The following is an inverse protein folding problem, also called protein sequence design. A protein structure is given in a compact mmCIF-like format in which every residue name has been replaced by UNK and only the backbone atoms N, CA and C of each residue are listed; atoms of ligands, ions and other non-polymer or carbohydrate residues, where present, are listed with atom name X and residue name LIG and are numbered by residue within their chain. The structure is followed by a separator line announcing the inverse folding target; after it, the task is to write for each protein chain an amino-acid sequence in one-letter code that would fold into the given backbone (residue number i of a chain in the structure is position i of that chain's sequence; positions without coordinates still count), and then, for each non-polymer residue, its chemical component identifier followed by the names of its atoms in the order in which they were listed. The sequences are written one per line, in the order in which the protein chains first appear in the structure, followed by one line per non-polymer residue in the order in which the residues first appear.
data_IF_259770908609
#
_entry.id   IF_259770908609
#
_cell.length_a   1.000
_cell.length_b   1.000
_cell.length_c   1.000
_cell.angle_alpha   90.00
_cell.angle_beta   90.00
_cell.angle_gamma   90.00
#
_symmetry.space_group_name_H-M   'P 1'
#
loop_
_entity.id
_entity.type
_entity.pdbx_description
1 polymer ?
#
# COMPACT_ATOMS: atom_id res chain seq x y z
N UNK A 1 -52.35 15.43 -71.45
CA UNK A 1 -53.13 14.26 -72.02
C UNK A 1 -51.71 13.34 -72.01
N UNK A 2 -51.75 11.74 -71.55
CA UNK A 2 -51.70 11.35 -70.57
C UNK A 2 -50.74 9.60 -70.93
N UNK A 3 -50.46 9.43 -69.70
CA UNK A 3 -50.43 8.06 -69.39
C UNK A 3 -48.98 7.01 -69.83
N UNK A 4 -48.23 6.84 -69.33
CA UNK A 4 -47.64 5.17 -68.97
C UNK A 4 -47.13 4.26 -67.86
N UNK A 5 -47.83 3.38 -67.27
CA UNK A 5 -46.36 3.08 -66.79
C UNK A 5 -46.11 1.79 -67.41
N UNK A 6 -44.74 1.15 -67.01
CA UNK A 6 -44.60 -0.10 -67.07
C UNK A 6 -42.86 -0.56 -66.62
N UNK A 7 -42.26 -0.68 -64.92
CA UNK A 7 -42.33 -2.24 -64.94
C UNK A 7 -41.25 -2.59 -64.96
N UNK A 8 -40.51 -3.00 -63.33
CA UNK A 8 -39.23 -3.66 -63.60
C UNK A 8 -38.25 -4.96 -63.60
N UNK A 9 -38.31 -5.37 -64.80
CA UNK A 9 -37.18 -6.28 -65.17
C UNK A 9 -35.15 -6.81 -64.71
N UNK A 10 -35.07 -7.07 -64.12
CA UNK A 10 -33.84 -7.58 -63.70
C UNK A 10 -32.77 -7.70 -64.32
N UNK A 11 -31.84 -7.35 -63.52
CA UNK A 11 -30.20 -7.89 -63.92
C UNK A 11 -29.85 -8.96 -64.74
N UNK A 12 -28.68 -8.27 -65.40
CA UNK A 12 -27.43 -9.49 -65.37
C UNK A 12 -25.41 -8.93 -65.42
N UNK A 13 -25.32 -9.12 -64.11
CA UNK A 13 -24.20 -9.11 -64.11
C UNK A 13 -22.82 -10.28 -63.95
N UNK A 14 -22.06 -9.90 -64.70
CA UNK A 14 -20.89 -10.53 -64.84
C UNK A 14 -20.60 -12.08 -64.12
N UNK A 15 -20.60 -13.43 -64.17
CA UNK A 15 -20.17 -14.15 -63.33
C UNK A 15 -18.75 -14.30 -62.70
N UNK A 16 -18.54 -13.95 -61.39
CA UNK A 16 -17.15 -14.25 -60.85
C UNK A 16 -17.31 -15.85 -60.21
N UNK A 17 -17.12 -16.68 -61.04
CA UNK A 17 -16.73 -17.83 -60.07
C UNK A 17 -16.22 -17.72 -59.21
N UNK A 18 -15.93 -18.15 -57.83
CA UNK A 18 -15.23 -18.21 -56.68
C UNK A 18 -14.52 -19.49 -57.13
N UNK A 19 -12.96 -18.96 -56.74
CA UNK A 19 -12.30 -20.09 -56.32
C UNK A 19 -12.41 -20.80 -55.07
N UNK A 20 -13.41 -21.74 -54.95
CA UNK A 20 -13.39 -22.98 -53.71
C UNK A 20 -12.08 -23.65 -53.97
N UNK A 21 -11.41 -22.58 -52.04
CA UNK A 21 -9.86 -23.72 -51.88
C UNK A 21 -9.86 -24.55 -51.11
N UNK A 22 -11.72 -24.78 -50.49
CA UNK A 22 -11.24 -25.87 -49.32
C UNK A 22 -12.69 -26.89 -49.51
N UNK A 23 -12.93 -26.96 -50.42
CA UNK A 23 -14.04 -28.24 -50.90
C UNK A 23 -13.56 -29.90 -50.14
N UNK A 24 -14.11 -30.22 -49.44
CA UNK A 24 -13.87 -31.27 -48.39
C UNK A 24 -13.14 -31.77 -47.40
N UNK A 25 -13.23 -30.39 -46.75
CA UNK A 25 -12.38 -30.41 -45.65
C UNK A 25 -13.34 -30.65 -44.53
N UNK A 26 -12.59 -31.19 -43.22
CA UNK A 26 -13.36 -31.20 -42.00
C UNK A 26 -12.52 -31.20 -41.24
N UNK A 27 -12.48 -30.12 -39.98
CA UNK A 27 -11.98 -29.59 -38.96
C UNK A 27 -10.82 -28.76 -39.34
N UNK A 28 -10.93 -27.76 -40.52
CA UNK A 28 -10.21 -26.29 -40.84
C UNK A 28 -10.48 -25.53 -39.71
N UNK A 29 -9.39 -24.95 -39.35
CA UNK A 29 -9.04 -23.66 -38.15
C UNK A 29 -8.38 -22.78 -39.11
N UNK A 30 -8.81 -21.85 -39.85
CA UNK A 30 -8.10 -20.03 -40.19
C UNK A 30 -7.79 -19.47 -39.62
N UNK A 31 -6.56 -19.37 -39.15
CA UNK A 31 -5.70 -18.21 -38.29
C UNK A 31 -5.23 -17.20 -39.35
N UNK A 32 -6.20 -15.88 -39.25
CA UNK A 32 -5.27 -15.07 -40.47
C UNK A 32 -3.81 -14.21 -40.20
N UNK A 33 -3.16 -15.07 -40.22
CA UNK A 33 -1.66 -14.31 -39.73
C UNK A 33 -0.74 -14.09 -40.88
N UNK A 34 -1.66 -14.64 -42.41
CA UNK A 34 -0.85 -13.56 -43.82
C UNK A 34 -2.08 -13.83 -44.81
N UNK A 35 -1.86 -12.12 -45.03
CA UNK A 35 -2.68 -12.27 -46.75
C UNK A 35 -1.63 -12.11 -47.82
N UNK A 36 -2.19 -12.51 -49.05
CA UNK A 36 -1.09 -11.86 -50.08
C UNK A 36 -1.67 -11.28 -50.70
N UNK A 37 -1.42 -10.05 -51.21
CA UNK A 37 -1.82 -8.79 -52.17
C UNK A 37 -0.97 -8.87 -52.81
N UNK A 38 -1.52 -8.50 -54.38
CA UNK A 38 -0.84 -8.76 -55.57
C UNK A 38 0.51 -7.48 -55.50
N UNK A 39 1.59 -7.83 -55.15
CA UNK A 39 2.94 -7.19 -54.67
C UNK A 39 3.93 -7.28 -53.19
N UNK A 40 3.19 -8.36 -52.09
CA UNK A 40 4.29 -8.27 -51.37
C UNK A 40 3.51 -9.55 -50.52
N UNK A 41 4.21 -10.03 -49.85
CA UNK A 41 4.15 -10.88 -48.49
C UNK A 41 4.09 -10.27 -47.43
N UNK A 42 2.97 -9.78 -46.65
CA UNK A 42 2.71 -8.96 -45.57
C UNK A 42 2.44 -10.28 -44.41
N UNK A 43 3.56 -10.33 -43.31
CA UNK A 43 3.44 -11.30 -41.96
C UNK A 43 2.53 -10.25 -40.70
N UNK A 44 1.71 -10.25 -40.73
CA UNK A 44 1.49 -9.35 -39.42
C UNK A 44 1.78 -10.41 -38.51
N UNK A 45 2.86 -9.94 -37.81
CA UNK A 45 3.67 -10.06 -37.25
C UNK A 45 2.90 -9.40 -35.56
N UNK A 46 1.94 -10.82 -35.08
CA UNK A 46 1.40 -10.23 -33.63
C UNK A 46 1.77 -9.38 -33.27
N UNK A 47 1.18 -7.94 -32.73
CA UNK A 47 1.42 -7.14 -32.09
C UNK A 47 2.46 -7.34 -30.53
N UNK A 48 3.57 -7.62 -30.24
CA UNK A 48 4.22 -8.04 -29.34
C UNK A 48 3.52 -7.52 -28.56
N UNK A 49 2.95 -7.97 -27.21
CA UNK A 49 2.45 -7.18 -25.92
C UNK A 49 3.29 -6.31 -25.38
N UNK A 50 3.21 -5.33 -24.97
CA UNK A 50 3.91 -4.27 -24.49
C UNK A 50 4.25 -4.87 -22.92
N UNK A 51 5.11 -4.31 -22.52
CA UNK A 51 5.96 -5.07 -21.00
C UNK A 51 5.04 -5.01 -20.33
N UNK A 52 4.07 -3.86 -20.08
CA UNK A 52 3.03 -3.51 -19.06
C UNK A 52 1.96 -4.29 -19.15
N UNK A 53 1.86 -5.06 -20.08
CA UNK A 53 0.68 -6.23 -20.61
C UNK A 53 1.01 -7.33 -20.53
N UNK A 54 2.12 -7.61 -20.39
CA UNK A 54 2.75 -8.96 -19.83
C UNK A 54 2.78 -9.19 -18.24
N UNK A 55 3.66 -7.77 -17.49
CA UNK A 55 3.38 -7.99 -16.30
C UNK A 55 2.03 -7.64 -15.46
N UNK A 56 1.49 -6.76 -16.17
CA UNK A 56 0.63 -6.16 -15.18
C UNK A 56 0.61 -5.70 -13.71
N UNK A 57 1.50 -4.63 -14.07
CA UNK A 57 2.10 -3.51 -12.27
C UNK A 57 0.40 -3.47 -11.84
N UNK A 58 0.99 -3.15 -10.72
CA UNK A 58 0.08 -2.40 -9.93
C UNK A 58 0.36 -0.72 -10.18
N UNK A 59 -0.54 0.07 -10.70
CA UNK A 59 0.06 1.30 -11.08
C UNK A 59 -0.29 2.21 -9.91
N UNK A 60 -0.45 1.85 -8.85
CA UNK A 60 -1.28 2.85 -7.64
C UNK A 60 -0.27 1.75 -6.31
N UNK A 61 1.02 1.15 -6.45
CA UNK A 61 1.97 1.10 -5.73
C UNK A 61 2.99 1.65 -6.14
N UNK A 62 3.20 2.86 -6.31
CA UNK A 62 4.22 3.39 -6.56
C UNK A 62 4.54 4.87 -6.10
N UNK A 63 5.83 5.37 -5.84
CA UNK A 63 6.07 6.71 -5.38
C UNK A 63 5.37 7.66 -5.97
N UNK A 64 5.36 7.66 -7.59
CA UNK A 64 4.24 8.96 -8.38
C UNK A 64 2.86 8.38 -8.36
N UNK A 65 2.38 7.24 -7.33
CA UNK A 65 0.97 7.37 -7.15
C UNK A 65 -0.01 8.37 -6.93
N UNK A 66 -1.16 8.95 -6.82
CA UNK A 66 -1.77 9.98 -6.34
C UNK A 66 -1.85 9.33 -5.01
N UNK A 67 -1.73 10.47 -3.60
CA UNK A 67 -1.57 9.57 -2.48
C UNK A 67 -2.65 10.02 -1.83
N UNK A 68 -3.84 10.73 -2.63
CA UNK A 68 -4.87 11.42 -2.40
C UNK A 68 -5.68 10.28 -2.49
N UNK A 69 -5.42 9.35 -3.22
CA UNK A 69 -6.43 8.52 -3.92
C UNK A 69 -5.72 7.11 -3.20
N UNK A 70 -4.81 6.84 -3.49
CA UNK A 70 -4.16 5.80 -3.20
C UNK A 70 -3.31 5.98 -2.07
N UNK A 71 -3.85 5.85 -0.56
CA UNK A 71 -3.03 5.97 0.46
C UNK A 71 -1.41 5.11 0.80
N UNK A 72 -0.46 5.59 1.79
CA UNK A 72 -0.67 6.69 2.54
C UNK A 72 -0.54 7.79 1.93
N UNK A 73 -0.93 8.70 2.59
CA UNK A 73 -0.85 10.77 2.09
C UNK A 73 0.51 10.64 2.97
N UNK A 74 1.68 10.63 2.07
CA UNK A 74 2.84 10.39 2.47
C UNK A 74 3.53 11.48 2.15
N UNK A 75 3.10 12.77 2.59
CA UNK A 75 4.03 13.93 2.22
C UNK A 75 4.89 14.09 3.74
N UNK A 76 6.51 13.66 2.91
CA UNK A 76 7.01 14.57 4.03
C UNK A 76 7.27 16.28 4.45
N UNK A 77 6.81 16.50 5.49
CA UNK A 77 6.77 17.92 5.42
C UNK A 77 8.38 18.84 5.03
N UNK A 78 8.39 19.46 4.54
CA UNK A 78 9.35 20.09 4.42
C UNK A 78 10.11 20.73 5.86
N UNK A 79 11.42 20.91 5.92
CA UNK A 79 12.50 20.93 6.88
C UNK A 79 12.19 19.70 7.83
N UNK A 80 11.42 18.69 8.16
CA UNK A 80 11.50 17.69 8.93
C UNK A 80 12.20 17.02 8.61
N UNK A 81 12.64 15.91 9.51
CA UNK A 81 13.74 14.45 9.21
C UNK A 81 14.72 14.90 8.10
N UNK A 82 15.27 15.45 8.22
CA UNK A 82 16.21 16.34 7.64
C UNK A 82 17.62 15.57 7.48
N UNK A 83 17.75 14.97 9.15
CA UNK A 83 19.00 14.48 9.22
C UNK A 83 18.88 12.87 8.44
N UNK A 84 17.63 12.14 8.93
CA UNK A 84 17.41 10.82 8.55
C UNK A 84 17.22 10.67 7.08
N UNK A 85 17.04 11.79 6.46
CA UNK A 85 16.80 11.32 5.22
C UNK A 85 18.11 11.58 4.38
N UNK A 86 18.85 12.56 4.86
CA UNK A 86 20.12 12.40 4.73
C UNK A 86 21.26 11.57 4.73
N UNK A 87 20.98 10.68 5.88
CA UNK A 87 21.87 9.60 5.81
C UNK A 87 20.84 7.98 5.23
N UNK A 88 19.41 8.41 4.78
CA UNK A 88 19.24 7.10 3.95
C UNK A 88 20.38 7.31 2.52
N UNK A 89 19.60 8.87 2.06
CA UNK A 89 20.57 9.18 0.39
C UNK A 89 21.67 8.77 0.29
N UNK A 90 22.19 9.37 1.60
CA UNK A 90 24.25 9.04 1.77
C UNK A 90 23.88 7.58 1.08
N UNK A 91 23.83 7.05 1.82
CA UNK A 91 23.92 5.44 1.97
C UNK A 91 23.47 4.72 0.70
N UNK A 92 22.40 5.17 0.04
CA UNK A 92 21.80 4.87 -1.54
C UNK A 92 22.98 5.84 -2.47
N UNK A 93 23.84 6.73 -2.05
CA UNK A 93 24.68 7.36 -2.87
C UNK A 93 26.25 6.53 -3.23
N UNK A 94 26.46 6.02 -1.57
CA UNK A 94 27.48 5.27 -1.45
C UNK A 94 27.68 4.23 -2.88
N UNK A 95 28.89 4.38 -3.41
CA UNK A 95 29.01 3.13 -4.53
C UNK A 95 29.33 1.68 -3.58
N UNK A 96 28.97 1.07 -3.67
CA UNK A 96 28.69 -0.27 -3.72
C UNK A 96 30.72 -1.08 -4.08
N UNK A 97 31.80 -0.79 -2.79
CA UNK A 97 32.73 -0.92 -3.29
C UNK A 97 33.72 -1.88 -2.46
N UNK A 98 32.65 -2.39 -1.37
CA UNK A 98 33.24 -3.23 -0.75
C UNK A 98 32.51 -4.10 -0.20
N UNK A 99 32.89 -5.33 -0.45
CA UNK A 99 31.66 -6.39 0.02
C UNK A 99 31.12 -6.40 1.24
N UNK A 100 31.33 -5.80 2.38
CA UNK A 100 31.07 -5.91 3.72
C UNK A 100 30.36 -4.43 3.63
N UNK A 101 29.86 -3.99 2.73
CA UNK A 101 28.93 -2.94 2.49
C UNK A 101 27.28 -3.23 2.58
N UNK A 102 26.60 -3.20 3.61
CA UNK A 102 25.27 -3.36 3.63
C UNK A 102 24.25 -3.11 2.21
N UNK A 103 24.07 -4.15 1.46
CA UNK A 103 22.86 -3.43 0.28
C UNK A 103 21.42 -3.30 0.87
N UNK A 104 21.05 -3.79 2.25
CA UNK A 104 19.78 -3.31 2.50
C UNK A 104 19.78 -2.27 3.63
N UNK A 105 18.87 -1.37 3.71
CA UNK A 105 18.58 -0.42 5.16
C UNK A 105 17.05 -1.12 5.33
N UNK A 106 16.99 -1.21 6.55
CA UNK A 106 16.01 -1.51 7.32
C UNK A 106 15.35 -0.57 8.58
N UNK A 107 14.22 0.37 8.10
CA UNK A 107 14.02 1.13 8.75
C UNK A 107 12.80 1.14 9.66
N UNK A 108 12.51 0.71 10.98
CA UNK A 108 11.42 0.25 11.54
C UNK A 108 11.42 1.49 12.59
N UNK A 109 9.83 1.30 12.49
CA UNK A 109 9.09 2.37 13.82
C UNK A 109 7.88 2.62 14.42
N UNK A 110 7.08 3.23 14.75
CA UNK A 110 5.52 2.14 15.37
C UNK A 110 5.01 3.57 14.00
N UNK A 111 3.48 3.23 14.12
CA UNK A 111 2.75 3.76 13.20
C UNK A 111 2.58 5.40 13.66
N UNK A 112 2.60 6.30 12.25
CA UNK A 112 2.58 7.66 12.38
C UNK A 112 3.80 8.34 12.72
N UNK A 113 4.89 7.21 12.58
CA UNK A 113 6.31 8.26 13.40
C UNK A 113 6.85 8.40 12.04
N UNK A 114 6.55 8.27 10.61
CA UNK A 114 6.62 9.33 9.83
C UNK A 114 7.09 8.26 8.24
N UNK A 115 7.51 6.75 8.36
CA UNK A 115 8.41 6.10 7.69
C UNK A 115 8.50 6.20 6.29
N UNK A 116 6.47 6.19 5.52
CA UNK A 116 6.16 6.30 4.65
C UNK A 116 6.47 7.73 4.09
N UNK A 117 6.80 8.70 5.25
CA UNK A 117 6.72 9.94 4.00
C UNK A 117 8.33 10.02 3.95
N UNK A 118 9.21 9.58 5.05
CA UNK A 118 11.05 9.27 4.40
C UNK A 118 11.04 8.73 2.99
N UNK A 119 9.78 7.44 3.35
CA UNK A 119 10.21 6.79 1.82
C UNK A 119 9.83 7.48 0.26
N UNK A 120 8.33 8.22 0.38
CA UNK A 120 8.23 8.95 -0.78
C UNK A 120 9.18 9.59 -0.40
N UNK A 121 9.92 10.63 0.49
CA UNK A 121 10.94 12.01 -0.05
C UNK A 121 12.00 11.36 -0.38
N UNK A 122 12.87 10.61 -0.07
CA UNK A 122 13.93 9.84 -0.85
C UNK A 122 13.56 9.42 -2.34
N UNK A 123 12.56 8.30 -2.99
CA UNK A 123 12.10 8.47 -4.40
C UNK A 123 12.26 9.43 -4.54
N UNK A 124 11.95 10.63 -4.28
CA UNK A 124 11.16 12.31 -4.81
C UNK A 124 12.33 12.67 -4.77
N UNK A 125 13.67 12.57 -4.54
CA UNK A 125 14.89 13.19 -4.18
C UNK A 125 15.91 12.36 -5.50
N UNK A 126 15.54 10.92 -5.45
CA UNK A 126 16.76 9.98 -5.93
C UNK A 126 15.77 10.71 -7.65
N UNK A 127 14.68 10.87 -8.34
CA UNK A 127 14.32 10.72 -9.28
C UNK A 127 14.45 12.45 -9.58
N UNK A 128 14.66 13.29 -8.82
CA UNK A 128 14.70 14.59 -9.15
C UNK A 128 16.57 14.84 -9.31
N UNK A 129 17.33 13.99 -8.83
CA UNK A 129 18.68 13.85 -9.22
C UNK A 129 19.14 13.49 -10.46
N UNK A 130 18.04 12.42 -11.08
CA UNK A 130 18.00 11.72 -12.23
C UNK A 130 18.71 10.01 -11.69
N UNK A 131 18.75 9.52 -10.18
CA UNK A 131 19.56 8.67 -10.06
C UNK A 131 18.49 7.19 -10.23
N UNK A 132 18.38 5.85 -10.63
CA UNK A 132 17.71 5.50 -11.18
C UNK A 132 16.23 4.55 -9.61
N UNK A 133 15.44 5.08 -9.34
CA UNK A 133 14.69 4.05 -8.44
C UNK A 133 13.27 3.35 -8.65
N UNK A 134 13.19 2.23 -8.10
CA UNK A 134 11.79 1.96 -8.21
C UNK A 134 11.10 1.83 -6.93
N UNK A 135 9.70 1.51 -6.62
CA UNK A 135 9.39 1.83 -5.40
C UNK A 135 7.86 0.79 -5.27
N UNK A 136 7.91 0.57 -3.88
CA UNK A 136 6.28 -0.33 -3.72
C UNK A 136 5.98 -0.06 -2.11
N UNK A 137 4.62 0.91 -2.49
CA UNK A 137 4.27 0.87 -1.20
C UNK A 137 3.03 -0.24 -1.10
N UNK A 138 3.15 -0.88 0.00
CA UNK A 138 1.87 -1.69 0.73
C UNK A 138 1.30 -1.15 1.51
N UNK A 139 -0.30 -1.44 1.50
CA UNK A 139 -0.97 -0.43 2.23
C UNK A 139 -2.50 -1.53 2.35
N UNK A 140 -2.75 -2.03 3.81
CA UNK A 140 -3.34 -3.04 4.18
C UNK A 140 -5.09 -2.78 3.70
N UNK A 141 -5.43 -3.61 3.05
CA UNK A 141 -6.99 -3.86 2.81
C UNK A 141 -6.98 -2.69 1.50
N UNK A 142 -5.93 -2.66 0.54
CA UNK A 142 -5.57 -1.90 -0.96
C UNK A 142 -5.89 -3.16 -2.02
N UNK A 143 -6.27 -4.46 -1.72
CA UNK A 143 -6.36 -5.26 -2.55
C UNK A 143 -5.57 -5.75 -3.21
N UNK A 144 -5.14 -5.93 -4.33
CA UNK A 144 -3.65 -6.33 -4.25
C UNK A 144 -2.67 -6.04 -4.24
N UNK A 145 -2.36 -5.01 -3.95
CA UNK A 145 -1.10 -3.80 -3.21
C UNK A 145 -1.35 -4.11 -1.71
N UNK A 146 -2.16 -4.96 -0.81
CA UNK A 146 -1.90 -5.54 0.52
C UNK A 146 -1.09 -7.02 0.51
N UNK A 147 -0.88 -7.31 -0.92
CA UNK A 147 -0.57 -8.52 -1.45
C UNK A 147 0.85 -8.64 -2.25
N UNK A 148 1.55 -9.38 -1.76
CA UNK A 148 2.95 -9.52 -2.21
C UNK A 148 3.14 -10.33 -3.85
N UNK A 149 1.81 -11.16 -4.66
CA UNK A 149 1.64 -11.72 -5.43
C UNK A 149 2.30 -10.66 -6.85
N UNK A 150 2.01 -9.34 -6.88
CA UNK A 150 2.58 -8.06 -7.99
C UNK A 150 3.63 -7.59 -7.56
N UNK A 151 4.72 -7.30 -6.86
CA UNK A 151 6.11 -6.83 -6.21
C UNK A 151 6.22 -6.88 -7.29
N UNK A 152 6.98 -8.15 -7.94
CA UNK A 152 8.49 -8.78 -8.45
C UNK A 152 7.82 -8.13 -9.64
N UNK A 153 6.66 -8.35 -10.28
CA UNK A 153 6.06 -7.55 -11.86
C UNK A 153 6.00 -6.20 -11.89
N UNK A 154 5.15 -5.67 -10.71
CA UNK A 154 5.16 -4.03 -10.36
C UNK A 154 6.60 -3.27 -10.32
N UNK A 155 7.69 -4.15 -9.73
CA UNK A 155 8.89 -3.91 -9.49
C UNK A 155 9.82 -3.72 -11.18
N UNK A 156 9.70 -4.66 -11.53
CA UNK A 156 10.56 -5.29 -13.40
C UNK A 156 9.44 -4.28 -13.85
N UNK A 157 9.00 -3.29 -13.81
CA UNK A 157 7.72 -3.05 -15.14
C UNK A 157 8.22 -1.76 -14.89
N UNK A 158 8.60 -0.80 -13.39
CA UNK A 158 9.09 0.22 -12.94
C UNK A 158 10.58 0.57 -13.39
N UNK A 159 11.20 -0.96 -13.28
CA UNK A 159 12.46 -0.96 -13.56
C UNK A 159 13.45 -1.00 -14.59
N UNK A 160 12.37 -1.41 -15.78
CA UNK A 160 12.59 -1.47 -17.10
C UNK A 160 12.14 0.14 -17.69
N UNK A 161 11.51 0.52 -17.23
CA UNK A 161 11.29 2.27 -17.72
C UNK A 161 12.44 2.85 -17.44
N UNK A 162 13.04 2.33 -16.17
CA UNK A 162 14.10 3.51 -15.29
C UNK A 162 15.54 2.82 -16.51
N UNK A 163 15.19 1.49 -16.62
CA UNK A 163 17.01 1.18 -16.85
C UNK A 163 16.59 0.09 -18.04
N UNK A 164 16.09 0.32 -19.42
CA UNK A 164 15.86 0.40 -20.58
C UNK A 164 16.48 -1.40 -20.77
N UNK A 165 17.73 -1.62 -20.82
CA UNK A 165 18.08 -2.35 -20.90
C UNK A 165 17.92 -3.83 -20.11
N UNK A 166 17.12 -3.32 -19.07
CA UNK A 166 16.35 -4.88 -18.69
C UNK A 166 15.25 -5.46 -19.45
N UNK A 167 14.56 -4.68 -20.15
CA UNK A 167 13.17 -4.70 -20.73
C UNK A 167 13.66 -6.27 -21.30
N UNK A 168 14.51 -6.27 -22.20
CA UNK A 168 14.84 -7.82 -23.04
C UNK A 168 14.52 -8.82 -22.40
N UNK A 169 15.20 -9.16 -21.10
CA UNK A 169 15.83 -9.99 -20.30
C UNK A 169 14.42 -10.21 -19.65
N UNK A 170 13.76 -9.54 -18.77
CA UNK A 170 12.18 -9.13 -18.34
C UNK A 170 11.50 -9.80 -19.30
N UNK A 171 11.56 -9.60 -20.43
CA UNK A 171 10.36 -10.46 -21.77
C UNK A 171 10.60 -12.14 -21.85
N UNK A 172 12.30 -11.79 -21.99
CA UNK A 172 12.83 -13.37 -22.23
C UNK A 172 12.60 -14.39 -20.80
N UNK A 173 12.52 -13.69 -19.73
CA UNK A 173 12.23 -14.01 -18.31
C UNK A 173 10.72 -15.09 -18.64
N UNK A 174 9.99 -13.89 -18.57
CA UNK A 174 8.44 -14.09 -18.43
C UNK A 174 8.27 -15.06 -19.56
N UNK A 175 8.75 -14.61 -20.82
CA UNK A 175 8.59 -15.61 -21.80
C UNK A 175 8.67 -17.31 -22.13
N UNK A 176 9.97 -17.73 -21.73
CA UNK A 176 10.21 -18.56 -20.88
C UNK A 176 9.83 -19.29 -19.36
N UNK A 177 9.00 -18.92 -19.00
CA UNK A 177 8.78 -19.12 -17.55
C UNK A 177 7.20 -18.12 -17.52
N UNK A 178 6.09 -18.57 -18.32
CA UNK A 178 4.82 -17.62 -18.02
C UNK A 178 4.31 -17.40 -16.25
N UNK A 179 4.66 -18.98 -15.87
CA UNK A 179 4.02 -18.61 -14.20
C UNK A 179 4.97 -17.37 -13.19
N UNK A 180 5.72 -17.36 -13.61
CA UNK A 180 6.41 -15.82 -13.19
C UNK A 180 5.45 -14.26 -13.13
N UNK A 181 4.20 -15.03 -13.61
CA UNK A 181 3.20 -13.69 -13.51
C UNK A 181 1.79 -13.78 -12.84
N UNK A 182 1.65 -15.02 -11.72
CA UNK A 182 0.93 -15.50 -11.05
C UNK A 182 0.03 -14.96 -10.91
N UNK A 183 -1.32 -14.87 -11.44
CA UNK A 183 -2.15 -14.04 -11.07
C UNK A 183 -3.61 -15.15 -11.48
N UNK A 184 -4.32 -15.20 -10.76
CA UNK A 184 -4.72 -14.73 -8.59
C UNK A 184 -3.86 -16.08 -7.96
N UNK A 185 -3.53 -17.05 -8.54
CA UNK A 185 -2.92 -18.21 -7.61
C UNK A 185 -1.49 -18.13 -7.92
N UNK A 186 -0.36 -18.06 -6.72
CA UNK A 186 1.02 -18.19 -7.06
C UNK A 186 1.51 -19.33 -7.18
N UNK A 187 2.22 -19.50 -8.30
CA UNK A 187 3.04 -21.16 -8.39
C UNK A 187 4.32 -21.34 -8.36
N UNK A 188 4.82 -20.02 -8.04
CA UNK A 188 6.11 -20.44 -8.26
C UNK A 188 6.15 -18.64 -6.88
N UNK A 189 7.86 -19.30 -6.04
CA UNK A 189 7.73 -18.19 -4.81
C UNK A 189 8.24 -16.97 -5.16
N UNK A 190 8.13 -15.91 -4.37
CA UNK A 190 8.28 -14.31 -4.16
C UNK A 190 9.56 -14.57 -4.20
N UNK A 191 10.83 -15.52 -3.59
CA UNK A 191 12.50 -15.28 -4.50
C UNK A 191 13.01 -15.19 -5.60
N UNK A 192 11.77 -16.14 -6.14
CA UNK A 192 11.99 -16.93 -7.86
C UNK A 192 11.71 -16.20 -8.87
N UNK A 193 10.64 -15.06 -7.83
CA UNK A 193 9.94 -13.99 -9.16
C UNK A 193 10.99 -12.67 -8.82
N UNK A 194 11.78 -12.66 -7.86
CA UNK A 194 12.71 -11.20 -7.58
C UNK A 194 13.55 -11.28 -8.34
N UNK A 195 14.02 -12.83 -8.15
CA UNK A 195 15.38 -13.29 -9.05
C UNK A 195 15.42 -13.24 -10.39
N UNK A 196 14.17 -13.54 -10.72
CA UNK A 196 13.93 -13.97 -12.26
C UNK A 196 13.59 -12.69 -13.25
N UNK A 197 12.68 -11.66 -12.26
CA UNK A 197 11.86 -10.36 -13.18
C UNK A 197 12.92 -9.23 -12.78
N UNK A 198 13.73 -9.24 -11.74
CA UNK A 198 13.99 -7.74 -10.82
C UNK A 198 15.65 -7.90 -10.48
N UNK A 199 16.49 -8.91 -10.38
CA UNK A 199 17.92 -9.10 -9.69
C UNK A 199 18.64 -9.30 -11.02
N UNK A 200 18.19 -10.73 -11.09
CA UNK A 200 18.93 -11.08 -12.32
C UNK A 200 18.59 -9.98 -13.68
N UNK A 201 17.75 -9.65 -14.00
CA UNK A 201 17.73 -8.32 -15.31
C UNK A 201 18.77 -7.44 -14.83
N UNK A 202 19.04 -6.80 -13.63
CA UNK A 202 19.77 -5.82 -13.00
C UNK A 202 21.02 -6.21 -13.53
N UNK A 203 21.55 -7.18 -12.68
CA UNK A 203 22.99 -7.47 -12.91
C UNK A 203 23.45 -7.62 -14.13
N UNK A 204 22.54 -8.65 -14.78
CA UNK A 204 22.74 -8.73 -16.19
C UNK A 204 22.92 -7.38 -17.16
N UNK A 205 22.35 -6.50 -16.49
CA UNK A 205 22.70 -4.98 -17.36
C UNK A 205 23.72 -4.21 -16.70
N UNK A 206 23.99 -4.35 -15.79
CA UNK A 206 25.01 -4.03 -14.75
C UNK A 206 26.12 -4.62 -15.36
N UNK A 207 26.40 -5.43 -15.78
CA UNK A 207 27.84 -6.45 -16.33
C UNK A 207 27.62 -5.98 -17.53
N UNK A 208 27.05 -5.63 -18.19
CA UNK A 208 26.95 -5.27 -19.76
C UNK A 208 27.35 -3.74 -20.29
N UNK A 209 27.22 -3.28 -19.08
CA UNK A 209 27.16 -1.42 -19.26
C UNK A 209 27.12 -0.81 -17.83
N UNK A 210 28.40 -1.01 -17.16
CA UNK A 210 28.56 -0.73 -15.55
C UNK A 210 28.77 0.66 -15.50
N UNK A 211 29.06 1.89 -16.40
CA UNK A 211 29.19 2.96 -16.61
C UNK A 211 27.74 3.64 -17.17
N UNK A 212 27.16 3.40 -18.21
CA UNK A 212 25.96 3.81 -18.71
C UNK A 212 24.51 3.85 -18.33
N UNK A 213 24.28 2.56 -18.23
CA UNK A 213 23.03 2.21 -17.67
C UNK A 213 21.96 2.59 -16.39
N UNK A 214 23.39 3.25 -14.97
CA UNK A 214 23.44 3.06 -13.86
C UNK A 214 23.57 4.86 -13.77
N UNK A 215 23.69 5.42 -14.31
CA UNK A 215 24.59 7.17 -14.04
C UNK A 215 25.46 6.97 -13.35
N UNK A 216 26.05 6.01 -13.37
CA UNK A 216 27.58 5.96 -11.93
C UNK A 216 26.80 5.66 -10.76
N UNK A 217 25.35 5.31 -10.45
CA UNK A 217 25.09 5.54 -9.28
C UNK A 217 24.55 3.77 -8.79
N UNK A 218 24.47 3.40 -7.74
CA UNK A 218 23.51 2.18 -7.45
C UNK A 218 22.01 2.49 -7.62
N UNK A 219 21.20 1.61 -8.05
CA UNK A 219 19.72 1.34 -8.18
C UNK A 219 18.96 1.04 -7.10
N UNK A 220 18.58 1.91 -6.91
CA UNK A 220 17.55 2.01 -5.53
C UNK A 220 16.39 1.12 -6.09
N UNK A 221 15.95 0.40 -4.91
CA UNK A 221 14.69 -0.52 -4.64
C UNK A 221 14.23 0.08 -2.88
N UNK A 222 12.73 0.42 -2.96
CA UNK A 222 12.29 1.26 -2.37
C UNK A 222 10.71 0.25 -1.66
N UNK A 223 10.69 -0.30 -0.47
CA UNK A 223 9.71 -1.26 0.00
C UNK A 223 9.04 -0.09 0.87
N UNK A 224 8.01 0.16 1.02
CA UNK A 224 7.49 0.98 1.93
C UNK A 224 6.28 -0.11 2.72
N UNK A 225 6.05 -0.20 4.19
CA UNK A 225 5.08 -0.74 4.62
C UNK A 225 5.04 -2.25 4.61
N UNK A 226 6.15 -2.89 4.83
CA UNK A 226 6.32 -4.73 4.62
C UNK A 226 5.19 -5.07 5.72
N UNK A 227 4.92 -4.69 6.51
CA UNK A 227 4.31 -4.87 8.15
C UNK A 227 2.41 -4.63 7.64
N UNK A 228 2.22 -4.32 6.15
CA UNK A 228 0.99 -4.41 5.74
C UNK A 228 0.74 -4.94 4.78
N UNK A 229 1.95 -5.80 4.36
CA UNK A 229 1.57 -6.99 3.23
C UNK A 229 0.50 -8.11 4.42
N UNK A 230 -0.39 -8.66 3.72
CA UNK A 230 -1.12 -9.86 3.97
C UNK A 230 -0.49 -11.30 4.24
N UNK A 231 0.29 -11.22 3.48
CA UNK A 231 0.84 -12.47 3.14
C UNK A 231 2.51 -12.86 3.81
N UNK A 232 2.54 -12.97 5.28
CA UNK A 232 3.50 -13.11 5.93
C UNK A 232 4.93 -14.41 5.33
N UNK A 233 4.33 -15.53 4.94
CA UNK A 233 5.07 -16.40 4.42
C UNK A 233 5.83 -15.93 3.69
N UNK A 234 5.13 -15.31 3.10
CA UNK A 234 5.79 -14.87 1.49
C UNK A 234 6.69 -13.66 1.96
N UNK A 235 6.78 -12.71 3.13
CA UNK A 235 7.31 -11.72 3.28
C UNK A 235 8.92 -12.42 3.58
N UNK A 236 9.07 -13.68 4.11
CA UNK A 236 10.17 -14.58 4.56
C UNK A 236 10.67 -14.60 3.52
N UNK A 237 9.95 -15.62 2.49
CA UNK A 237 10.64 -15.86 1.46
C UNK A 237 11.33 -14.86 0.69
N UNK A 238 10.75 -13.34 0.53
CA UNK A 238 11.04 -12.44 0.15
C UNK A 238 12.69 -11.84 0.52
N UNK A 239 12.37 -11.59 1.85
CA UNK A 239 13.52 -11.34 2.42
C UNK A 239 14.73 -12.48 2.61
N UNK A 240 14.73 -13.83 2.75
CA UNK A 240 15.33 -14.91 2.63
C UNK A 240 16.32 -14.67 1.33
N UNK A 241 15.36 -15.06 -0.19
CA UNK A 241 15.62 -14.77 -1.36
C UNK A 241 16.72 -13.79 -1.57
N UNK A 242 16.45 -12.46 -1.28
CA UNK A 242 17.06 -11.03 -1.45
C UNK A 242 18.44 -11.58 -0.15
N UNK A 243 18.46 -11.70 0.53
CA UNK A 243 19.97 -11.77 1.97
C UNK A 243 20.73 -12.37 0.67
N UNK A 244 20.47 -13.79 0.13
CA UNK A 244 21.44 -14.75 -0.58
C UNK A 244 21.32 -14.01 -1.78
N UNK A 245 20.53 -13.20 -2.76
CA UNK A 245 20.86 -12.80 -3.52
C UNK A 245 22.22 -12.00 -3.54
N UNK A 246 22.33 -11.18 -2.34
CA UNK A 246 23.73 -10.30 -1.36
C UNK A 246 24.93 -10.82 -1.27
N UNK A 247 24.47 -12.57 -0.44
CA UNK A 247 25.78 -13.09 -0.61
C UNK A 247 26.63 -13.48 -1.25
N UNK A 248 25.72 -13.85 -2.44
CA UNK A 248 26.16 -14.10 -4.01
C UNK A 248 26.34 -12.93 -4.60
N UNK A 249 26.41 -12.06 -4.49
CA UNK A 249 26.67 -10.78 -5.70
C UNK A 249 26.85 -9.58 -4.75
N UNK A 250 28.20 -9.84 -4.11
CA UNK A 250 28.11 -8.56 -3.06
C UNK A 250 29.03 -7.00 -3.45
N UNK A 251 29.27 -7.06 -4.64
CA UNK A 251 29.25 -5.94 -5.89
C UNK A 251 28.35 -5.67 -6.86
N UNK A 252 26.71 -5.89 -6.46
CA UNK A 252 26.13 -5.29 -7.00
C UNK A 252 25.66 -3.90 -6.84
N UNK A 253 25.78 -2.85 -8.06
CA UNK A 253 25.07 -1.86 -7.52
C UNK A 253 23.54 -1.73 -7.58
N UNK A 254 22.99 -1.93 -6.45
CA UNK A 254 21.77 -2.40 -6.28
C UNK A 254 21.90 -2.05 -4.63
N UNK A 255 21.01 -1.32 -4.19
CA UNK A 255 20.27 -1.25 -2.71
C UNK A 255 19.18 -0.70 -2.38
N UNK A 256 18.44 -1.44 -1.35
CA UNK A 256 17.07 -2.28 -1.24
C UNK A 256 16.93 -1.40 0.57
N UNK A 257 16.18 0.12 0.46
CA UNK A 257 15.04 0.21 1.62
C UNK A 257 13.98 0.16 1.83
N UNK A 258 13.75 -0.79 2.79
CA UNK A 258 12.78 -1.14 3.54
C UNK A 258 12.12 -0.50 4.78
N UNK A 259 11.00 -0.51 4.71
CA UNK A 259 10.39 0.50 5.91
C UNK A 259 9.18 -0.70 6.80
N UNK A 260 9.29 -1.09 7.69
CA UNK A 260 8.04 -1.57 8.01
C UNK A 260 7.69 -1.29 9.79
N UNK A 261 7.21 -1.78 10.96
CA UNK A 261 6.94 -2.33 11.78
C UNK A 261 7.49 -3.26 12.60
N UNK A 262 7.56 -3.09 13.83
CA UNK A 262 8.70 -4.02 14.21
C UNK A 262 7.54 -5.51 14.51
N UNK A 263 7.49 -6.10 13.63
CA UNK A 263 6.54 -7.59 13.40
C UNK A 263 8.28 -8.82 13.35
N UNK A 264 7.55 -9.70 14.37
CA UNK A 264 8.82 -10.77 14.65
C UNK A 264 9.26 -11.37 13.66
N UNK A 265 7.81 -11.32 12.97
CA UNK A 265 8.62 -12.43 11.07
C UNK A 265 9.52 -11.66 10.53
N UNK A 266 9.26 -10.28 10.31
CA UNK A 266 10.43 -9.60 9.29
C UNK A 266 11.52 -9.28 10.46
N UNK A 267 11.62 -8.86 11.95
CA UNK A 267 12.91 -8.77 12.38
C UNK A 267 13.48 -9.82 12.79
N UNK A 268 13.08 -11.23 12.66
CA UNK A 268 13.63 -12.14 13.34
C UNK A 268 14.65 -12.65 11.46
N UNK A 269 14.35 -11.85 10.84
CA UNK A 269 15.08 -11.95 9.33
C UNK A 269 15.86 -10.86 9.43
N UNK A 270 15.79 -9.82 9.27
CA UNK A 270 16.43 -8.42 8.53
C UNK A 270 17.08 -7.93 10.04
N UNK A 271 16.86 -8.59 11.16
CA UNK A 271 18.03 -8.29 12.44
C UNK A 271 19.28 -9.05 12.59
N UNK A 272 20.46 -8.71 11.48
CA UNK A 272 21.23 -9.93 11.39
C UNK A 272 22.49 -9.02 10.19
N UNK A 273 24.05 -9.66 10.49
CA UNK A 273 24.79 -9.09 9.82
C UNK A 273 24.52 -8.64 8.13
N UNK A 274 25.27 -7.47 8.19
CA UNK A 274 24.76 -7.13 6.87
C UNK A 274 23.72 -6.28 6.47
N UNK A 275 22.64 -6.06 6.90
CA UNK A 275 21.32 -5.22 6.80
C UNK A 275 21.74 -4.08 7.74
N UNK A 276 21.50 -2.76 7.54
CA UNK A 276 21.72 -1.93 7.92
C UNK A 276 20.32 -0.89 9.11
N UNK A 277 20.16 -1.28 10.50
CA UNK A 277 18.84 -1.11 11.32
C UNK A 277 19.31 0.45 11.60
N UNK A 278 17.79 0.81 11.56
CA UNK A 278 17.22 2.47 11.66
C UNK A 278 16.34 2.51 12.54
N UNK A 279 16.19 2.68 13.96
CA UNK A 279 14.88 2.74 14.62
C UNK A 279 14.72 4.75 14.22
N UNK A 280 13.11 4.44 13.97
CA UNK A 280 13.25 6.18 13.63
C UNK A 280 12.58 6.68 14.95
N UNK A 281 12.00 6.01 15.67
CA UNK A 281 11.52 6.64 17.00
C UNK A 281 12.71 7.28 17.53
N UNK A 282 14.65 6.63 17.39
CA UNK A 282 15.62 7.44 18.12
C UNK A 282 15.76 8.94 17.28
N UNK A 283 15.01 9.61 15.81
CA UNK A 283 15.18 10.69 15.60
C UNK A 283 14.15 11.27 15.56
N UNK A 284 13.31 11.04 16.11
CA UNK A 284 12.12 12.21 16.91
C UNK A 284 12.62 13.44 17.64
N UNK A 285 12.96 14.46 17.25
CA UNK A 285 13.45 15.76 17.86
C UNK A 285 12.49 16.70 18.45
N UNK A 286 12.20 17.38 19.51
CA UNK A 286 11.47 18.79 19.24
C UNK A 286 11.60 19.72 17.83
N UNK A 287 12.41 19.87 17.40
CA UNK A 287 12.82 20.71 16.36
C UNK A 287 12.21 20.19 15.23
N UNK A 288 11.93 19.11 15.33
CA UNK A 288 11.43 18.25 13.86
C UNK A 288 9.68 18.65 14.61
N UNK A 289 8.85 18.56 15.32
CA UNK A 289 8.16 19.13 15.46
C UNK A 289 7.71 20.36 15.93
N UNK A 290 8.74 21.50 15.98
CA UNK A 290 8.30 22.42 15.98
C UNK A 290 8.20 22.90 14.51
N UNK A 291 9.31 22.58 13.71
CA UNK A 291 8.76 22.91 12.13
C UNK A 291 7.98 22.01 11.68
N UNK A 292 7.27 20.96 11.65
CA UNK A 292 5.91 20.41 11.69
C UNK A 292 4.86 21.23 11.42
N UNK A 293 4.81 22.04 13.24
CA UNK A 293 3.57 23.19 13.97
C UNK A 293 4.15 24.20 12.95
N UNK A 294 5.15 24.70 12.81
CA UNK A 294 5.40 26.14 11.71
C UNK A 294 4.44 26.12 10.90
N UNK A 295 5.06 24.81 9.55
CA UNK A 295 4.29 24.92 8.20
C UNK A 295 2.88 24.37 8.41
N UNK A 296 2.41 23.76 9.44
CA UNK A 296 0.66 23.48 9.63
C UNK A 296 0.54 25.42 9.93
N UNK A 297 0.54 25.73 11.01
CA UNK A 297 0.16 26.83 11.29
C UNK A 297 0.83 28.50 10.16
N UNK A 298 1.83 28.22 9.71
CA UNK A 298 1.72 29.34 8.58
C UNK A 298 0.63 28.96 7.29
N UNK A 299 0.53 27.33 7.02
CA UNK A 299 -0.67 27.50 6.00
C UNK A 299 -1.97 27.86 6.28
N UNK A 300 -2.34 27.90 7.84
CA UNK A 300 -3.89 28.67 8.08
C UNK A 300 -3.62 29.83 8.19
N UNK A 301 -2.64 30.32 8.81
CA UNK A 301 -2.61 31.59 8.62
C UNK A 301 -3.04 32.40 7.50
N UNK A 302 -2.27 31.89 6.50
CA UNK A 302 -2.94 32.50 4.76
C UNK A 302 -3.62 32.11 4.71
N UNK A 303 -4.77 31.02 5.04
CA UNK A 303 -6.40 30.53 4.57
C UNK A 303 -7.25 30.78 5.21
N UNK A 304 -7.46 30.93 6.68
CA UNK A 304 -8.31 31.17 7.64
C UNK A 304 -8.18 32.43 7.95
N UNK A 305 -9.57 33.11 7.61
CA UNK A 305 -9.84 34.47 8.15
C UNK A 305 -9.85 34.68 9.46
N UNK A 306 -10.44 33.84 10.23
CA UNK A 306 -10.50 33.90 11.75
C UNK A 306 -9.19 34.31 12.67
N UNK A 307 -8.21 33.75 11.37
CA UNK A 307 -7.30 33.50 12.16
C UNK A 307 -6.09 34.53 11.54
N UNK A 308 -6.57 35.00 10.60
CA UNK A 308 -6.01 36.49 10.37
C UNK A 308 -6.15 37.52 10.65
N UNK A 309 -7.88 37.84 11.34
CA UNK A 309 -8.45 38.59 12.00
C UNK A 309 -7.74 38.69 13.37
N UNK A 310 -7.89 37.71 14.01
CA UNK A 310 -6.80 37.46 15.35
C UNK A 310 -5.29 38.24 15.71
N UNK A 311 -4.74 37.56 14.28
CA UNK A 311 -3.36 38.20 14.35
C UNK A 311 -3.33 39.62 13.97
N UNK A 312 -4.20 40.28 13.14
CA UNK A 312 -4.21 41.93 13.02
C UNK A 312 -4.40 42.48 14.45
N UNK A 313 -5.32 41.91 14.96
CA UNK A 313 -5.78 42.89 16.35
C UNK A 313 -4.85 42.05 17.60
N UNK A 314 -4.07 41.07 17.68
CA UNK A 314 -3.26 40.80 18.36
C UNK A 314 -1.67 40.27 18.26
N UNK A 315 -1.50 40.48 17.07
CA UNK A 315 0.07 40.32 16.54
C UNK A 315 0.61 39.21 15.88
N UNK A 316 -0.15 38.11 16.73
CA UNK A 316 1.08 37.14 16.86
C UNK A 316 0.28 35.61 17.16
N UNK A 317 -0.37 34.67 16.39
CA UNK A 317 -1.06 33.07 17.15
C UNK A 317 -0.36 32.35 16.21
N UNK A 318 -0.22 30.92 16.86
CA UNK A 318 -0.23 30.93 18.45
C UNK A 318 1.59 31.88 19.27
N UNK A 319 1.11 32.40 20.04
CA UNK A 319 2.59 33.26 20.24
C UNK A 319 3.80 31.86 20.61
N UNK A 320 4.62 32.61 20.90
CA UNK A 320 5.98 31.79 20.70
C UNK A 320 5.72 30.76 22.69
N UNK A 321 5.36 31.05 23.22
CA UNK A 321 5.07 30.41 24.28
C UNK A 321 4.40 29.67 24.80
N UNK A 322 3.41 29.54 23.76
CA UNK A 322 2.17 28.38 23.52
C UNK A 322 2.74 27.40 22.51
N UNK A 323 3.12 27.92 21.38
CA UNK A 323 4.29 27.40 20.71
C UNK A 323 5.25 26.04 21.07
N UNK A 324 5.99 26.31 21.89
CA UNK A 324 6.87 25.84 22.75
C UNK A 324 6.45 24.92 24.08
N UNK A 325 4.81 25.40 24.56
CA UNK A 325 4.23 24.32 25.34
C UNK A 325 4.12 23.21 24.83
N UNK A 326 3.20 23.45 23.11
CA UNK A 326 2.70 22.46 22.77
C UNK A 326 3.61 21.76 22.05
N UNK A 327 4.77 22.26 21.51
CA UNK A 327 6.13 20.95 21.38
C UNK A 327 6.74 19.98 22.40
N UNK A 328 6.83 20.81 23.24
CA UNK A 328 7.00 19.94 24.84
C UNK A 328 5.52 19.20 25.04
N UNK A 329 4.48 19.46 25.03
CA UNK A 329 3.25 18.32 25.08
C UNK A 329 3.43 17.54 24.41
N UNK A 330 3.56 17.52 22.49
CA UNK A 330 3.76 16.64 21.98
C UNK A 330 4.57 15.68 22.02
N UNK A 331 6.18 15.93 22.60
CA UNK A 331 6.96 14.79 22.75
C UNK A 331 7.04 13.61 21.70
N UNK A 332 7.60 14.81 20.47
CA UNK A 332 8.25 13.82 19.38
C UNK A 332 7.29 13.40 18.77
N UNK A 333 5.36 12.92 19.06
CA UNK A 333 5.16 12.15 18.13
C UNK A 333 3.98 12.88 17.01
N UNK A 334 4.54 12.75 15.79
CA UNK A 334 3.37 13.41 14.59
C UNK A 334 2.22 12.79 14.31
N UNK A 335 1.93 11.64 14.51
CA UNK A 335 0.76 10.95 14.54
C UNK A 335 -0.55 12.45 15.88
N UNK A 336 0.42 12.14 17.30
CA UNK A 336 -0.53 13.03 17.93
C UNK A 336 -0.04 14.67 18.12
N UNK A 337 0.67 15.20 17.25
CA UNK A 337 1.13 16.40 16.71
C UNK A 337 -0.21 16.90 15.81
N UNK A 338 -0.52 16.17 14.49
CA UNK A 338 -1.53 15.95 13.64
C UNK A 338 -2.97 16.05 14.25
N UNK A 339 -2.85 15.35 15.27
CA UNK A 339 -4.43 14.77 15.80
C UNK A 339 -4.64 16.09 16.60
N UNK A 340 -3.31 16.74 17.45
CA UNK A 340 -3.44 18.04 18.10
C UNK A 340 -3.73 19.31 17.53
N UNK A 341 -3.27 19.40 15.87
CA UNK A 341 -3.50 20.56 15.06
C UNK A 341 -5.03 20.65 14.69
N UNK A 342 -5.70 18.94 13.93
CA UNK A 342 -6.51 18.71 13.42
C UNK A 342 -7.70 19.22 14.56
N UNK A 343 -7.78 19.19 16.07
CA UNK A 343 -8.41 19.37 16.95
C UNK A 343 -8.09 21.08 17.19
N UNK A 344 -7.25 21.76 17.01
CA UNK A 344 -7.29 22.62 17.22
C UNK A 344 -8.20 23.82 15.92
N UNK A 345 -7.76 23.22 14.63
CA UNK A 345 -8.83 23.62 13.56
C UNK A 345 -9.77 23.13 13.15
N UNK A 346 -9.84 22.01 13.83
CA UNK A 346 -11.69 21.42 13.55
C UNK A 346 -12.66 22.43 13.74
N UNK A 347 -13.47 22.63 12.65
CA UNK A 347 -14.89 23.42 13.06
C UNK A 347 -16.26 21.89 13.66
N UNK A 348 -16.24 21.50 14.69
CA UNK A 348 -17.31 20.65 15.19
C UNK A 348 -18.60 20.90 14.09
N UNK A 349 -19.02 20.40 13.41
CA UNK A 349 -20.19 20.65 12.53
C UNK A 349 -21.30 19.96 13.14
N UNK A 350 -21.18 18.55 13.83
CA UNK A 350 -22.06 18.18 14.82
C UNK A 350 -22.70 18.65 15.84
N UNK A 351 -21.94 19.26 16.66
CA UNK A 351 -22.10 20.26 17.68
C UNK A 351 -21.93 21.57 17.34
N UNK A 352 -23.02 22.49 17.68
CA UNK A 352 -23.28 23.65 17.60
C UNK A 352 -21.83 24.73 18.27
N UNK A 353 -20.61 24.19 18.39
CA UNK A 353 -19.61 24.63 19.39
C UNK A 353 -19.00 25.37 17.99
N UNK A 354 -18.95 26.87 18.56
CA UNK A 354 -18.85 28.14 18.02
C UNK A 354 -17.06 28.41 18.63
N UNK A 355 -16.65 27.61 19.25
CA UNK A 355 -15.23 27.90 19.33
C UNK A 355 -14.43 27.83 18.02
N UNK A 356 -13.34 28.87 18.01
CA UNK A 356 -12.54 29.38 17.82
C UNK A 356 -10.86 28.33 17.45
N UNK A 357 -10.15 28.07 17.08
CA UNK A 357 -8.82 27.91 17.15
C UNK A 357 -7.85 28.66 18.23
N UNK A 358 -8.25 29.49 18.54
CA UNK A 358 -8.07 30.44 20.05
C UNK A 358 -7.87 29.64 20.82
N UNK A 359 -9.41 29.72 20.94
CA UNK A 359 -10.54 28.57 22.42
C UNK A 359 -9.68 27.49 22.72
N UNK A 360 -9.53 26.59 21.45
CA UNK A 360 -9.40 25.08 21.18
C UNK A 360 -8.22 25.44 21.67
N UNK A 361 -7.28 26.09 21.80
CA UNK A 361 -5.40 26.07 21.66
C UNK A 361 -5.06 25.58 23.51
N UNK A 362 -5.91 26.24 23.93
CA UNK A 362 -5.67 26.35 25.67
C UNK A 362 -6.09 24.72 26.02
N UNK A 363 -7.20 24.27 25.61
CA UNK A 363 -7.97 22.93 25.58
C UNK A 363 -7.06 21.91 25.72
N UNK A 364 -6.27 22.09 24.14
CA UNK A 364 -5.30 21.12 23.22
C UNK A 364 -3.99 21.30 24.34
N UNK A 365 -3.68 21.81 24.68
CA UNK A 365 -2.34 21.79 25.51
C UNK A 365 -3.03 21.07 27.14
N UNK A 366 -4.03 21.05 27.37
CA UNK A 366 -4.91 20.40 28.47
C UNK A 366 -5.34 18.96 28.15
N UNK A 367 -5.05 18.10 26.72
CA UNK A 367 -5.31 16.79 26.10
C UNK A 367 -4.01 16.25 27.24
N UNK A 368 -4.86 15.22 27.67
CA UNK A 368 -3.66 14.09 27.65
C UNK A 368 -3.09 13.67 26.76
N UNK A 369 -1.40 13.70 27.15
CA UNK A 369 -0.55 13.35 25.97
C UNK A 369 -0.53 11.68 26.01
N UNK A 370 -1.23 10.99 27.14
CA UNK A 370 -1.52 9.99 26.72
C UNK A 370 -2.67 9.91 25.50
N UNK A 371 -2.32 8.55 24.98
CA UNK A 371 -3.56 8.23 23.95
C UNK A 371 -5.04 8.12 24.28
N UNK A 372 -4.84 8.22 25.68
CA UNK A 372 -6.48 8.61 26.05
C UNK A 372 -7.45 9.38 25.74
N UNK A 373 -6.60 10.84 25.24
CA UNK A 373 -7.52 12.30 24.95
C UNK A 373 -7.76 11.84 23.63
N UNK A 374 -7.07 11.44 22.98
CA UNK A 374 -7.33 10.95 21.49
C UNK A 374 -8.35 9.84 21.83
N UNK A 375 -8.11 8.56 22.22
CA UNK A 375 -9.10 8.08 21.83
C UNK A 375 -10.27 7.73 22.83
N UNK A 376 -10.51 9.12 23.91
CA UNK A 376 -12.03 9.37 24.09
C UNK A 376 -12.63 10.41 23.11
N UNK A 377 -11.95 11.17 22.34
CA UNK A 377 -12.40 12.18 21.50
C UNK A 377 -12.85 11.52 20.07
N UNK A 378 -11.91 10.77 19.92
CA UNK A 378 -12.01 9.32 18.56
C UNK A 378 -13.17 8.31 18.67
N UNK A 379 -13.54 8.04 20.16
CA UNK A 379 -14.24 7.02 20.66
C UNK A 379 -15.13 7.77 20.74
N UNK A 380 -15.75 8.70 21.32
CA UNK A 380 -16.78 10.01 21.62
C UNK A 380 -17.91 10.36 20.42
N UNK A 381 -16.97 10.57 18.90
CA UNK A 381 -17.05 10.46 17.48
C UNK A 381 -17.56 9.30 17.16
N UNK A 382 -17.84 8.46 17.74
CA UNK A 382 -18.47 7.21 17.34
C UNK A 382 -19.14 6.62 18.27
N UNK A 383 -19.39 7.21 19.38
CA UNK A 383 -20.37 6.62 20.60
C UNK A 383 -21.83 6.78 20.26
N UNK A 384 -22.30 7.65 19.16
CA UNK A 384 -23.31 7.55 18.99
C UNK A 384 -24.03 6.13 17.45
N UNK A 385 -23.15 5.44 17.18
CA UNK A 385 -23.22 4.88 16.59
C UNK A 385 -23.94 2.95 17.13
N UNK A 386 -24.68 2.56 15.64
CA UNK A 386 -24.99 1.85 17.18
C UNK A 386 -23.90 0.59 17.43
N UNK A 387 -23.99 -0.70 18.43
CA UNK A 387 -23.10 -1.25 18.81
C UNK A 387 -21.68 -0.78 19.21
N UNK A 388 -21.62 0.25 19.38
CA UNK A 388 -20.21 1.24 19.51
C UNK A 388 -19.83 0.79 20.80
N UNK A 389 -20.55 0.11 21.99
CA UNK A 389 -20.04 -0.45 23.58
C UNK A 389 -19.65 -1.72 23.70
N UNK A 390 -20.52 -2.43 22.34
CA UNK A 390 -20.35 -3.86 22.51
C UNK A 390 -19.14 -4.21 21.93
N UNK A 391 -18.60 -2.77 20.59
CA UNK A 391 -17.79 -3.53 19.91
C UNK A 391 -16.43 -2.43 20.91
N UNK A 392 -16.40 -1.70 21.24
CA UNK A 392 -15.53 -1.15 22.30
C UNK A 392 -15.20 -1.79 23.41
N UNK A 393 -16.25 -2.90 24.29
CA UNK A 393 -15.77 -3.41 24.67
C UNK A 393 -15.27 -5.06 24.80
N UNK A 394 -15.54 -5.52 23.63
CA UNK A 394 -15.04 -6.91 22.86
C UNK A 394 -13.37 -6.28 22.64
N UNK A 395 -12.83 -5.15 22.02
CA UNK A 395 -11.95 -4.60 21.98
C UNK A 395 -11.26 -4.19 23.37
N UNK A 396 -11.54 -3.92 23.71
CA UNK A 396 -10.61 -3.55 25.36
C UNK A 396 -10.88 -5.11 25.90
N UNK A 397 -11.37 -6.32 25.61
CA UNK A 397 -11.29 -7.39 26.30
C UNK A 397 -10.35 -8.34 25.06
N UNK A 398 -9.74 -7.61 24.16
CA UNK A 398 -9.53 -8.51 22.74
C UNK A 398 -7.72 -8.61 23.67
N UNK A 399 -7.49 -9.81 24.54
CA UNK A 399 -6.12 -10.07 24.42
C UNK A 399 -5.89 -11.11 23.19
N UNK A 400 -6.26 -10.83 22.14
CA UNK A 400 -7.13 -11.67 21.53
C UNK A 400 -5.96 -12.54 20.65
N UNK A 401 -4.67 -12.17 20.13
CA UNK A 401 -3.81 -12.90 18.84
C UNK A 401 -3.63 -14.27 19.22
N UNK A 402 -3.25 -15.23 20.21
CA UNK A 402 -3.56 -16.35 20.49
C UNK A 402 -4.65 -17.60 20.47
N UNK A 403 -6.22 -16.65 20.74
CA UNK A 403 -6.84 -17.57 20.95
C UNK A 403 -8.09 -17.49 19.60
N UNK A 404 -7.90 -16.39 18.61
CA UNK A 404 -8.54 -16.59 17.66
C UNK A 404 -7.89 -17.15 16.91
N UNK A 405 -6.21 -17.38 16.55
CA UNK A 405 -5.88 -18.32 15.82
C UNK A 405 -6.04 -19.80 16.38
N UNK A 406 -6.60 -20.24 17.05
CA UNK A 406 -7.08 -21.40 17.38
C UNK A 406 -8.13 -21.40 17.17
N UNK A 407 -9.17 -20.69 16.85
CA UNK A 407 -10.70 -21.36 16.60
C UNK A 407 -11.11 -20.80 15.15
N UNK A 408 -10.11 -20.24 14.66
CA UNK A 408 -10.22 -20.43 13.10
C UNK A 408 -10.75 -21.88 12.25
N UNK A 409 -10.63 -22.64 12.75
CA UNK A 409 -11.08 -23.91 12.46
C UNK A 409 -12.62 -24.34 12.40
N UNK A 410 -13.42 -23.25 13.22
CA UNK A 410 -14.54 -23.41 13.19
C UNK A 410 -15.93 -22.18 13.24
N UNK A 411 -14.73 -20.84 12.91
CA UNK A 411 -15.52 -19.74 12.51
C UNK A 411 -14.46 -19.06 11.18
N UNK A 412 -15.09 -18.57 10.16
CA UNK A 412 -15.05 -18.00 9.31
C UNK A 412 -14.71 -16.30 8.92
N UNK A 413 -13.56 -15.93 8.77
CA UNK A 413 -13.52 -14.47 9.62
C UNK A 413 -13.19 -13.77 8.06
N UNK A 414 -14.23 -13.08 7.43
CA UNK A 414 -13.47 -12.58 5.78
C UNK A 414 -13.03 -11.69 6.28
N UNK A 415 -12.04 -10.89 4.71
CA UNK A 415 -11.27 -10.11 4.94
C UNK A 415 -11.81 -8.72 4.54
N UNK A 416 -13.13 -8.77 4.56
CA UNK A 416 -13.63 -7.39 4.02
C UNK A 416 -14.35 -6.74 4.40
N UNK A 417 -14.97 -5.45 4.92
CA UNK A 417 -16.43 -4.99 5.87
C UNK A 417 -17.71 -5.06 5.33
N UNK A 418 -17.96 -6.22 4.45
CA UNK A 418 -19.02 -5.75 3.58
C UNK A 418 -19.75 -7.75 3.54
N UNK A 419 -18.92 -8.40 4.49
CA UNK A 419 -19.62 -9.85 4.47
C UNK A 419 -19.77 -10.72 5.94
N UNK A 420 -20.51 -11.39 6.35
CA UNK A 420 -20.46 -12.34 7.71
C UNK A 420 -19.07 -12.90 7.63
N UNK A 421 -19.15 -12.53 9.06
CA UNK A 421 -18.17 -13.93 9.86
C UNK A 421 -19.20 -15.28 10.25
N UNK A 422 -18.87 -16.26 9.51
CA UNK A 422 -19.44 -17.16 9.26
C UNK A 422 -19.12 -18.34 10.46
N UNK A 423 -20.02 -18.94 11.10
CA UNK A 423 -19.43 -20.37 11.67
C UNK A 423 -19.69 -21.67 10.47
N UNK A 424 -18.45 -21.82 10.45
CA UNK A 424 -18.60 -23.09 9.28
C UNK A 424 -19.49 -24.43 9.40
N UNK A 425 -20.07 -24.48 10.48
CA UNK A 425 -21.31 -25.57 10.90
C UNK A 425 -22.49 -24.69 11.86
N UNK A 426 -23.77 -24.50 11.57
CA UNK A 426 -25.01 -24.28 12.33
C UNK A 426 -24.93 -24.75 13.97
N UNK A 427 -24.35 -26.15 14.10
CA UNK A 427 -24.53 -27.12 15.47
C UNK A 427 -23.44 -26.23 16.12
N UNK A 428 -22.41 -24.97 15.61
CA UNK A 428 -21.59 -25.05 16.87
C UNK A 428 -22.50 -23.80 17.43
N UNK A 429 -23.71 -22.62 17.05
CA UNK A 429 -24.27 -22.44 17.55
C UNK A 429 -24.93 -23.33 19.04
N UNK A 430 -25.83 -23.81 18.11
CA UNK A 430 -26.37 -24.84 19.14
C UNK A 430 -25.43 -25.74 20.52
N UNK A 431 -24.16 -25.97 19.62
CA UNK A 431 -23.53 -26.39 21.01
C UNK A 431 -23.30 -25.17 22.37
N UNK A 432 -22.73 -24.00 21.73
CA UNK A 432 -22.42 -22.93 22.72
C UNK A 432 -23.96 -22.29 23.43
N UNK A 433 -24.81 -22.56 23.14
CA UNK A 433 -26.78 -21.93 23.75
C UNK A 433 -27.25 -23.57 24.12
N UNK A 434 -26.55 -24.60 24.22
CA UNK A 434 -27.38 -26.02 24.68
C UNK A 434 -26.79 -26.07 25.73
N UNK A 435 -27.34 -25.95 27.37
CA UNK A 435 -26.70 -26.50 28.23
C UNK A 435 -26.32 -27.35 28.61
N UNK A 436 -26.86 -28.76 27.58
CA UNK A 436 -26.33 -29.58 27.94
C UNK A 436 -24.99 -30.23 27.33
N UNK A 437 -24.84 -29.45 26.48
CA UNK A 437 -23.77 -29.74 25.71
C UNK A 437 -22.57 -29.56 25.86
N UNK A 438 -22.35 -28.27 26.27
CA UNK A 438 -21.26 -27.35 27.23
C UNK A 438 -21.34 -27.66 28.69
N UNK A 439 -20.31 -29.17 28.41
CA UNK A 439 -19.68 -29.96 29.32
C UNK A 439 -18.61 -29.33 29.93
N UNK A 440 -18.10 -27.91 30.81
CA UNK A 440 -17.17 -27.69 31.58
C UNK A 440 -16.39 -26.21 30.95
N UNK A 441 -16.97 -26.02 29.86
CA UNK A 441 -16.98 -24.31 29.23
C UNK A 441 -17.40 -23.64 28.79
N UNK A 442 -18.29 -22.94 30.47
CA UNK A 442 -19.31 -22.23 30.64
C UNK A 442 -18.55 -20.07 30.21
N UNK A 443 -19.10 -20.31 29.24
CA UNK A 443 -19.09 -18.45 29.08
C UNK A 443 -20.00 -17.98 30.66
N UNK A 444 -19.28 -17.19 31.61
CA UNK A 444 -19.73 -16.84 32.55
C UNK A 444 -21.69 -16.03 32.23
N UNK A 445 -22.38 -16.09 32.37
CA UNK A 445 -23.54 -15.64 32.47
C UNK A 445 -23.40 -14.13 32.46
N UNK A 446 -23.78 -13.73 31.05
CA UNK A 446 -24.49 -12.70 30.98
C UNK A 446 -25.88 -12.49 31.95
N UNK A 447 -25.88 -12.48 33.11
CA UNK A 447 -27.43 -12.84 34.23
C UNK A 447 -27.24 -11.05 34.32
N UNK A 448 -28.02 -10.68 33.75
CA UNK A 448 -28.70 -9.43 34.05
C UNK A 448 -29.40 -8.66 33.17
N UNK A 449 -29.92 -8.94 32.08
CA UNK A 449 -31.00 -8.13 30.95
C UNK A 449 -31.82 -9.37 30.19
N UNK A 450 -32.79 -8.79 30.42
CA UNK A 450 -33.97 -9.39 30.14
C UNK A 450 -34.00 -8.50 28.90
N UNK A 451 -34.21 -9.05 27.57
CA UNK A 451 -34.44 -8.72 26.26
C UNK A 451 -35.95 -8.77 25.98
N UNK A 452 -37.10 -7.99 25.97
CA UNK A 452 -38.12 -8.01 26.07
C UNK A 452 -38.92 -8.79 24.58
N UNK A 453 -39.78 -9.55 24.27
CA UNK A 453 -40.00 -10.20 23.00
C UNK A 453 -40.02 -9.30 22.04
N UNK A 454 -39.33 -9.36 21.16
CA UNK A 454 -39.40 -8.59 19.58
C UNK A 454 -40.01 -9.43 18.89
N UNK A 455 -41.30 -9.05 18.29
CA UNK A 455 -42.06 -9.51 16.99
C UNK A 455 -41.10 -10.55 15.82
N UNK A 456 -41.54 -11.16 15.51
CA UNK A 456 -40.85 -11.96 14.56
C UNK A 456 -40.86 -11.25 12.92
N UNK A 457 -40.79 -10.05 12.94
CA UNK A 457 -40.78 -9.53 11.78
C UNK A 457 -39.94 -8.15 11.33
N UNK A 458 -39.13 -7.70 12.68
CA UNK A 458 -37.73 -6.75 12.83
C UNK A 458 -37.12 -7.08 12.79
N UNK A 459 -36.00 -8.08 11.99
CA UNK A 459 -34.54 -8.34 12.23
C UNK A 459 -33.74 -7.54 11.19
N UNK A 460 -32.89 -6.67 11.81
CA UNK A 460 -32.04 -6.44 10.36
C UNK A 460 -30.76 -7.18 11.31
N UNK A 461 -30.00 -8.05 10.23
CA UNK A 461 -28.70 -8.82 10.23
C UNK A 461 -27.83 -7.11 10.86
N UNK A 462 -26.78 -7.69 11.95
CA UNK A 462 -25.70 -6.69 12.95
C UNK A 462 -24.61 -7.92 13.33
N UNK A 463 -23.52 -8.30 12.56
CA UNK A 463 -22.53 -8.59 13.41
C UNK A 463 -21.21 -8.34 12.17
N UNK A 464 -21.27 -7.47 12.01
CA UNK A 464 -19.88 -6.94 11.01
C UNK A 464 -19.19 -6.12 11.49
N UNK A 465 -18.33 -4.95 12.20
CA UNK A 465 -16.65 -5.72 11.44
C UNK A 465 -15.72 -5.62 12.13
N UNK A 466 -15.13 -6.96 12.62
CA UNK A 466 -13.64 -6.63 12.70
C UNK A 466 -13.06 -8.18 12.41
N UNK A 467 -11.99 -8.40 11.39
CA UNK A 467 -10.90 -7.87 10.95
C UNK A 467 -10.49 -8.36 9.47
#
# INVERSE_FOLDING_TARGET
MPQSSTSWETNQTPSYRPMEFLEGSQNAHVELNAYQVQGGFHIHAGQDKSLYELLQPIDDASHTRDRKRSPPDSACTQGTRLEVIRNVTTWTDNNVSDADEPHVLWMHGYVGCGKSAISQEVCRKSQLQGKPVTSFFFFRNAGDRSKIWRLATTLANQMAAVVPETAPVVRAAVTANPSLKNFPVPITSVAMQMQSLVYGPLKTAAERSPMRSLGGHPFLIVIDGLDECEDKEEIQDLIEGMLAFFDNNPLVPLRIFITSRVEQHIQSHLDVPGVLLTDLVDHCSDDDIATFLDTLFESERRRNPVIRSYISEHGEWPIPSDKQKLVKHIGGSFIFASSVYKFIMGSNTASNDQTTPMDRLPLALKMNPGLDGLYTQTLARSEHLPYFLDITSTIALLEVVNVLVNLQTIIQVPGTDDMPVTLFHTSLRDFLTTHSRVNSHSVGAIQGRSFPPVNANQLPVMLFNIQ
#
